data_IF_818271630866
#
_entry.id   IF_818271630866
#
_cell.length_a   1.000
_cell.length_b   1.000
_cell.length_c   1.000
_cell.angle_alpha   90.00
_cell.angle_beta   90.00
_cell.angle_gamma   90.00
#
_symmetry.space_group_name_H-M   'P 1'
#
loop_
_entity.id
_entity.type
_entity.pdbx_description
1 polymer ?
#
# COMPACT_ATOMS: atom_id res chain seq x y z
N UNK A 1 -31.31 -18.61 -20.18
CA UNK A 1 -30.91 -17.03 -20.07
C UNK A 1 -30.29 -16.59 -19.06
N UNK A 2 -30.63 -16.60 -17.71
CA UNK A 2 -29.84 -16.32 -16.65
C UNK A 2 -28.28 -16.39 -16.34
N UNK A 3 -27.73 -17.86 -16.82
CA UNK A 3 -26.37 -17.92 -17.01
C UNK A 3 -25.51 -16.95 -17.70
N UNK A 4 -25.92 -16.65 -19.21
CA UNK A 4 -25.45 -15.81 -20.09
C UNK A 4 -24.95 -14.15 -19.66
N UNK A 5 -26.54 -13.91 -19.58
CA UNK A 5 -26.47 -12.49 -18.38
C UNK A 5 -25.09 -12.46 -17.45
N UNK A 6 -25.27 -13.32 -16.29
CA UNK A 6 -24.28 -13.66 -15.30
C UNK A 6 -23.01 -13.69 -16.01
N UNK A 7 -22.25 -14.38 -16.93
CA UNK A 7 -21.19 -14.18 -17.53
C UNK A 7 -20.60 -12.83 -18.82
N UNK A 8 -21.44 -12.48 -19.24
CA UNK A 8 -21.07 -11.17 -19.85
C UNK A 8 -21.12 -9.92 -18.69
N UNK A 9 -21.99 -9.76 -17.65
CA UNK A 9 -21.40 -8.77 -16.39
C UNK A 9 -19.97 -8.95 -16.16
N UNK A 10 -19.76 -10.18 -15.83
CA UNK A 10 -18.17 -10.70 -15.22
C UNK A 10 -16.92 -10.32 -16.23
N UNK A 11 -17.16 -10.47 -17.36
CA UNK A 11 -16.21 -9.72 -18.43
C UNK A 11 -16.41 -8.78 -18.62
N UNK A 12 -17.35 -8.18 -18.70
CA UNK A 12 -17.35 -6.24 -18.23
C UNK A 12 -16.55 -6.07 -17.45
N UNK A 13 -17.15 -6.20 -15.79
CA UNK A 13 -16.67 -6.41 -14.43
C UNK A 13 -14.91 -6.46 -15.00
N UNK A 14 -14.34 -7.40 -15.65
CA UNK A 14 -13.27 -7.89 -15.79
C UNK A 14 -12.27 -6.58 -16.64
N UNK A 15 -12.74 -6.16 -17.74
CA UNK A 15 -12.18 -5.89 -18.54
C UNK A 15 -12.06 -4.50 -17.97
N UNK A 16 -12.73 -3.61 -17.68
CA UNK A 16 -12.75 -2.17 -16.42
C UNK A 16 -11.89 -2.20 -15.56
N UNK A 17 -11.70 -3.45 -15.02
CA UNK A 17 -10.49 -3.12 -13.86
C UNK A 17 -8.79 -3.75 -14.59
N UNK A 18 -9.43 -4.29 -15.94
CA UNK A 18 -8.20 -4.27 -16.35
C UNK A 18 -7.77 -2.63 -17.50
N UNK A 19 -8.64 -2.37 -17.82
CA UNK A 19 -8.30 -0.83 -18.51
C UNK A 19 -8.16 0.47 -17.18
N UNK A 20 -8.41 0.45 -16.40
CA UNK A 20 -8.36 1.33 -14.96
C UNK A 20 -6.97 0.64 -14.89
N UNK A 21 -6.44 -0.69 -14.76
CA UNK A 21 -5.09 -0.90 -13.78
C UNK A 21 -3.99 -0.37 -15.01
N UNK A 22 -4.40 0.12 -16.49
CA UNK A 22 -3.64 0.34 -17.90
C UNK A 22 -3.23 2.24 -17.13
N UNK A 23 -4.29 2.83 -17.16
CA UNK A 23 -4.51 4.37 -16.44
C UNK A 23 -3.93 4.41 -15.39
N UNK A 24 -4.02 3.54 -14.43
CA UNK A 24 -3.72 3.93 -13.31
C UNK A 24 -1.66 3.65 -13.34
N UNK A 25 -1.26 2.49 -14.01
CA UNK A 25 0.52 2.29 -14.25
C UNK A 25 1.05 3.40 -15.15
N UNK A 26 0.34 3.87 -16.45
CA UNK A 26 1.23 5.25 -17.15
C UNK A 26 1.05 5.87 -16.84
N UNK A 27 0.42 6.77 -15.53
CA UNK A 27 0.42 8.20 -14.36
C UNK A 27 1.15 7.95 -13.32
N UNK A 28 1.84 6.43 -12.63
CA UNK A 28 2.34 7.07 -11.66
C UNK A 28 3.71 6.45 -12.26
N UNK A 29 4.52 6.97 -11.25
CA UNK A 29 6.15 6.19 -11.07
C UNK A 29 6.47 4.90 -10.57
N UNK A 30 6.56 4.11 -10.97
CA UNK A 30 6.18 2.16 -10.03
C UNK A 30 8.08 1.22 -10.59
N UNK A 31 8.03 0.99 -9.79
CA UNK A 31 9.22 0.00 -9.84
C UNK A 31 8.25 -1.60 -10.44
N UNK A 32 9.29 -2.35 -10.91
CA UNK A 32 8.99 -3.40 -11.13
C UNK A 32 8.16 -4.19 -10.57
N UNK A 33 8.47 -4.50 -8.95
CA UNK A 33 8.09 -4.88 -8.14
C UNK A 33 6.45 -4.28 -7.84
N UNK A 34 6.31 -3.56 -7.68
CA UNK A 34 5.17 -2.78 -7.72
C UNK A 34 4.03 -3.10 -8.60
N UNK A 35 4.72 -2.80 -9.85
CA UNK A 35 3.39 -3.31 -11.20
C UNK A 35 3.87 -4.94 -10.97
N UNK A 36 4.71 -5.37 -10.37
CA UNK A 36 3.68 -6.98 -10.28
C UNK A 36 2.93 -7.15 -9.16
N UNK A 37 2.98 -6.46 -8.14
CA UNK A 37 1.54 -6.53 -6.81
C UNK A 37 0.46 -5.70 -7.64
N UNK A 38 0.95 -4.88 -8.51
CA UNK A 38 -0.70 -4.10 -8.81
C UNK A 38 -1.63 -5.18 -9.84
N UNK A 39 -0.51 -5.84 -10.59
CA UNK A 39 -0.99 -7.27 -11.81
C UNK A 39 -1.77 -7.81 -10.85
N UNK A 40 -1.07 -8.83 -9.58
CA UNK A 40 -1.58 -9.50 -9.13
C UNK A 40 -2.77 -9.05 -8.16
N UNK A 41 -3.34 -7.94 -7.74
CA UNK A 41 -4.34 -7.30 -6.77
C UNK A 41 -5.32 -7.06 -8.12
N UNK A 42 -5.10 -7.12 -9.48
CA UNK A 42 -6.08 -6.61 -9.77
C UNK A 42 -6.64 -8.04 -10.56
N UNK A 43 -5.80 -8.86 -10.94
CA UNK A 43 -5.61 -10.17 -11.42
C UNK A 43 -7.25 -10.85 -10.80
N UNK A 44 -7.29 -10.91 -9.01
CA UNK A 44 -8.13 -11.17 -8.09
C UNK A 44 -9.20 -10.46 -8.45
N UNK A 45 -9.56 -9.68 -8.97
CA UNK A 45 -10.82 -9.03 -9.13
C UNK A 45 -11.06 -7.57 -8.25
N UNK A 46 -10.09 -6.94 -8.01
CA UNK A 46 -10.01 -5.70 -7.08
C UNK A 46 -9.31 -4.45 -7.72
N UNK A 47 -9.96 -3.49 -7.60
CA UNK A 47 -9.88 -2.14 -8.57
C UNK A 47 -8.23 -1.58 -7.66
N UNK A 48 -7.58 -0.29 -8.67
CA UNK A 48 -6.40 0.06 -8.39
C UNK A 48 -6.61 1.16 -7.01
N UNK A 49 -7.86 2.04 -6.99
CA UNK A 49 -8.39 2.40 -5.57
C UNK A 49 -8.45 2.19 -4.69
N UNK A 50 -8.81 0.82 -4.53
CA UNK A 50 -8.95 0.18 -3.07
C UNK A 50 -7.54 -0.26 -2.66
N UNK A 51 -8.02 -0.84 -1.27
CA UNK A 51 -6.48 -1.30 -1.04
C UNK A 51 -7.46 -1.96 0.43
N UNK A 52 -6.13 -3.21 0.75
CA UNK A 52 -6.61 -4.34 1.86
C UNK A 52 -6.32 -3.93 2.95
N UNK A 53 -5.47 -2.86 3.14
CA UNK A 53 -5.33 -2.07 4.38
C UNK A 53 -6.02 -1.76 5.17
N UNK A 54 -7.34 -1.27 5.23
CA UNK A 54 -8.16 0.03 5.25
C UNK A 54 -7.87 1.38 5.60
N UNK A 55 -6.89 1.33 4.69
CA UNK A 55 -5.91 2.70 4.70
C UNK A 55 -7.04 4.05 3.94
N UNK A 56 -6.64 4.65 4.73
CA UNK A 56 -7.94 6.42 4.26
C UNK A 56 -6.54 7.65 3.84
N UNK A 57 -6.53 8.08 3.16
CA UNK A 57 -6.07 9.67 3.25
C UNK A 57 -6.46 10.57 4.70
N UNK A 58 -6.29 11.43 4.47
CA UNK A 58 -6.59 12.62 5.71
C UNK A 58 -7.81 13.32 5.36
N UNK A 59 -7.84 13.31 4.29
CA UNK A 59 -9.46 13.60 3.56
C UNK A 59 -10.51 12.50 4.31
N UNK A 60 -10.29 11.50 4.70
CA UNK A 60 -11.42 10.35 4.63
C UNK A 60 -11.59 9.27 3.68
N UNK A 61 -11.10 9.75 2.50
CA UNK A 61 -11.42 8.61 1.08
C UNK A 61 -9.84 7.21 1.10
N UNK A 62 -10.39 6.16 0.95
CA UNK A 62 -9.43 4.95 0.46
C UNK A 62 -8.51 5.68 -0.37
N UNK A 63 -6.77 4.84 0.39
CA UNK A 63 -5.68 5.16 -0.54
C UNK A 63 -5.92 4.18 -1.51
N UNK A 64 -5.35 4.69 -2.70
CA UNK A 64 -5.26 3.59 -3.85
C UNK A 64 -4.28 2.60 -3.43
N UNK A 65 -3.86 1.68 -4.37
CA UNK A 65 -3.54 0.33 -3.29
C UNK A 65 -1.27 0.33 -3.26
N UNK A 66 -1.18 1.79 -4.22
CA UNK A 66 0.55 1.90 -4.55
C UNK A 66 0.56 2.63 -2.82
N UNK A 67 -0.26 3.68 -2.94
CA UNK A 67 0.03 4.54 -1.58
C UNK A 67 -0.13 3.85 -0.48
N UNK A 68 -1.29 3.20 -0.52
CA UNK A 68 -1.83 2.27 1.10
C UNK A 68 -0.15 1.33 0.89
N UNK A 69 0.65 0.64 0.24
CA UNK A 69 1.33 -0.67 0.15
C UNK A 69 2.62 0.25 0.60
N UNK A 70 3.19 1.54 0.16
CA UNK A 70 4.19 2.57 0.69
C UNK A 70 3.75 2.82 2.03
N UNK A 71 3.19 3.21 2.13
CA UNK A 71 2.62 4.19 3.69
C UNK A 71 3.02 2.62 4.66
N UNK A 72 2.16 1.59 4.36
CA UNK A 72 2.28 0.17 5.53
C UNK A 72 4.15 0.04 5.22
N UNK A 73 4.80 -0.23 4.02
CA UNK A 73 5.89 -0.47 4.39
C UNK A 73 6.93 0.97 5.05
N UNK A 74 6.70 1.91 4.98
CA UNK A 74 6.98 3.30 5.53
C UNK A 74 6.72 2.71 6.95
N UNK A 75 5.63 2.39 7.63
CA UNK A 75 5.38 2.32 9.29
C UNK A 75 6.23 0.74 9.47
N UNK A 76 5.86 -0.45 8.63
CA UNK A 76 7.09 -1.49 9.19
C UNK A 76 8.94 -1.09 9.09
N UNK A 77 8.59 -0.10 8.79
CA UNK A 77 10.58 0.33 8.98
C UNK A 77 10.59 1.30 10.10
N UNK A 78 9.11 2.42 10.19
CA UNK A 78 9.51 2.77 11.29
C UNK A 78 8.97 1.97 12.86
N UNK A 79 8.73 0.77 13.12
CA UNK A 79 8.30 0.05 14.49
C UNK A 79 10.17 -0.74 14.71
N UNK A 80 10.94 -0.33 13.53
CA UNK A 80 12.31 -0.36 14.08
C UNK A 80 13.06 0.70 15.09
N UNK A 81 12.53 1.65 15.10
CA UNK A 81 13.13 2.71 16.14
C UNK A 81 12.17 2.79 17.52
N UNK A 82 12.85 2.07 18.49
CA UNK A 82 12.82 2.09 19.49
C UNK A 82 13.09 3.22 20.69
N UNK A 83 12.27 4.36 20.58
CA UNK A 83 12.73 5.20 21.27
C UNK A 83 13.76 5.30 22.82
N UNK A 84 13.30 4.15 23.31
CA UNK A 84 14.14 3.70 24.67
C UNK A 84 14.79 2.93 24.47
N UNK A 85 16.03 2.85 23.42
CA UNK A 85 17.11 1.87 23.05
C UNK A 85 18.41 2.77 23.11
N UNK A 86 17.90 4.05 22.75
CA UNK A 86 18.99 5.03 23.13
C UNK A 86 19.18 6.11 24.37
N UNK A 87 19.15 4.98 25.21
CA UNK A 87 19.68 5.85 26.58
C UNK A 87 20.90 4.19 26.61
N UNK A 88 21.45 4.88 25.88
CA UNK A 88 22.67 4.42 26.39
C UNK A 88 23.14 5.07 27.79
N UNK A 89 23.60 3.90 28.65
CA UNK A 89 23.77 4.43 30.17
C UNK A 89 25.28 5.16 29.92
N UNK A 90 25.30 6.34 29.48
CA UNK A 90 26.78 6.59 29.82
C UNK A 90 26.67 7.40 31.19
N UNK A 91 26.71 6.34 32.52
CA UNK A 91 27.08 6.69 33.34
C UNK A 91 29.05 7.16 33.52
N UNK A 92 29.49 8.13 32.40
CA UNK A 92 30.29 8.66 32.80
C UNK A 92 29.95 9.87 33.60
N UNK A 93 30.27 9.45 34.95
CA UNK A 93 30.47 9.98 36.46
C UNK A 93 31.66 10.86 36.07
N UNK A 94 31.66 12.27 35.85
CA UNK A 94 32.92 12.72 35.82
C UNK A 94 32.90 13.38 36.59
N UNK A 95 33.48 13.36 37.58
CA UNK A 95 34.28 13.70 38.96
C UNK A 95 34.32 14.80 38.99
N UNK A 96 33.02 16.16 39.79
CA UNK A 96 33.37 17.38 40.06
C UNK A 96 34.38 17.85 40.70
N UNK A 97 35.51 18.93 40.71
CA UNK A 97 36.88 18.71 41.15
C UNK A 97 36.28 20.03 42.55
N UNK A 98 36.48 19.80 43.26
CA UNK A 98 36.55 20.36 44.65
C UNK A 98 37.29 21.81 44.47
#
# INVERSE_FOLDING_TARGET
MKNVINSVVKDEERQSLLDEKKAYLSKLKTTPEERGKVRSWVNRGNSVYANPWLLYSESGFPMDFITAMRAVAEMENIESYNPYLDISDDDSSTELPF
#
